data_IF_857518407740
#
_entry.id   IF_857518407740
#
_cell.length_a   1.000
_cell.length_b   1.000
_cell.length_c   1.000
_cell.angle_alpha   90.00
_cell.angle_beta   90.00
_cell.angle_gamma   90.00
#
_symmetry.space_group_name_H-M   'P 1'
#
loop_
_entity.id
_entity.type
_entity.pdbx_description
1 polymer ?
#
# COMPACT_ATOMS: atom_id res chain seq x y z
N UNK A 1 13.84 -11.31 25.39
CA UNK A 1 12.48 -10.75 25.59
C UNK A 1 12.49 -10.32 24.29
N UNK A 2 11.07 -10.14 23.94
CA UNK A 2 11.06 -9.22 22.60
C UNK A 2 11.08 -7.99 22.78
N UNK A 3 11.63 -6.72 22.43
CA UNK A 3 11.84 -5.81 22.76
C UNK A 3 10.48 -4.87 22.11
N UNK A 4 9.65 -4.14 22.85
CA UNK A 4 8.25 -3.69 22.88
C UNK A 4 8.69 -2.87 22.12
N UNK A 5 8.45 -2.62 20.72
CA UNK A 5 8.65 -1.16 20.66
C UNK A 5 7.72 -0.58 19.95
N UNK A 6 7.39 0.47 19.73
CA UNK A 6 5.49 1.09 18.94
C UNK A 6 5.40 0.58 17.68
N UNK A 7 3.84 -0.32 17.96
CA UNK A 7 3.22 -0.99 16.94
C UNK A 7 3.56 -0.24 15.28
N UNK A 8 3.43 1.11 15.34
CA UNK A 8 3.37 1.98 13.88
C UNK A 8 4.23 2.03 13.54
N UNK A 9 5.88 1.41 14.40
CA UNK A 9 6.98 1.66 13.80
C UNK A 9 7.41 0.32 12.52
N UNK A 10 6.63 -0.77 13.05
CA UNK A 10 6.91 -2.38 12.44
C UNK A 10 6.96 -2.01 10.82
N UNK A 11 6.28 -0.85 10.28
CA UNK A 11 6.78 -0.90 8.62
C UNK A 11 8.13 -0.46 8.50
N UNK A 12 8.39 0.58 9.11
CA UNK A 12 9.78 1.24 8.72
C UNK A 12 10.57 0.36 9.41
N UNK A 13 10.34 -0.30 10.81
CA UNK A 13 11.22 -1.73 10.76
C UNK A 13 11.31 -2.88 9.21
N UNK A 14 10.24 -3.33 9.64
CA UNK A 14 10.49 -4.13 7.94
C UNK A 14 11.17 -3.29 6.62
N UNK A 15 10.78 -1.84 6.46
CA UNK A 15 11.92 -1.55 5.71
C UNK A 15 13.18 -1.57 5.40
N UNK A 16 13.73 -1.10 6.60
CA UNK A 16 14.87 -1.24 6.87
C UNK A 16 15.51 -2.98 6.70
N UNK A 17 14.95 -4.17 7.16
CA UNK A 17 15.30 -5.19 7.37
C UNK A 17 15.43 -5.74 5.75
N UNK A 18 14.68 -5.29 4.94
CA UNK A 18 14.58 -5.75 3.72
C UNK A 18 16.04 -4.69 2.74
N UNK A 19 16.06 -3.84 3.07
CA UNK A 19 17.08 -2.79 2.36
C UNK A 19 18.43 -3.60 2.61
N UNK A 20 19.67 -3.40 1.45
CA UNK A 20 20.49 -3.72 1.42
C UNK A 20 21.62 -2.57 1.10
N UNK A 21 21.16 -1.29 1.02
CA UNK A 21 21.29 -0.56 0.61
C UNK A 21 22.28 0.33 1.74
N UNK A 22 23.62 0.74 1.66
CA UNK A 22 24.66 1.21 2.55
C UNK A 22 23.82 2.62 2.80
N UNK A 23 23.48 3.73 2.02
CA UNK A 23 22.88 4.63 2.58
C UNK A 23 21.51 4.92 2.03
N UNK A 24 20.59 5.30 3.05
CA UNK A 24 19.33 5.71 2.67
C UNK A 24 18.78 6.92 2.87
N UNK A 25 18.28 7.60 1.88
CA UNK A 25 17.97 9.12 2.33
C UNK A 25 15.83 8.86 2.10
N UNK A 26 15.27 9.05 3.04
CA UNK A 26 13.78 9.10 3.35
C UNK A 26 13.41 10.50 3.36
N UNK A 27 12.20 10.71 2.85
CA UNK A 27 11.98 12.03 2.96
C UNK A 27 11.28 12.25 4.56
N UNK A 28 10.50 13.34 5.12
CA UNK A 28 9.56 13.19 5.96
C UNK A 28 8.49 12.10 5.43
N UNK A 29 7.87 12.56 4.23
CA UNK A 29 6.70 12.41 3.71
C UNK A 29 6.98 10.54 3.66
N UNK A 30 7.96 10.47 2.90
CA UNK A 30 8.46 8.57 2.44
C UNK A 30 8.18 8.04 3.96
N UNK A 31 8.51 8.58 4.92
CA UNK A 31 8.69 8.00 6.32
C UNK A 31 6.87 7.87 6.79
N UNK A 32 6.16 9.15 7.06
CA UNK A 32 5.17 9.10 7.00
C UNK A 32 4.23 8.15 6.03
N UNK A 33 4.51 7.83 4.84
CA UNK A 33 3.71 7.11 3.99
C UNK A 33 4.03 5.52 4.38
N UNK A 34 5.45 5.24 4.94
CA UNK A 34 5.76 3.95 5.25
C UNK A 34 5.45 3.81 6.75
N UNK A 35 4.88 4.09 7.53
CA UNK A 35 4.23 4.38 9.03
C UNK A 35 2.85 4.23 8.79
N UNK A 36 2.47 4.83 7.71
CA UNK A 36 1.04 5.50 8.04
C UNK A 36 0.56 6.00 8.74
N UNK A 37 1.06 7.38 9.47
CA UNK A 37 0.88 8.10 10.11
C UNK A 37 1.42 9.45 10.25
N UNK A 38 1.09 10.42 10.36
CA UNK A 38 2.16 11.64 10.87
C UNK A 38 3.10 11.67 12.20
N UNK A 39 4.39 11.61 11.43
CA UNK A 39 5.31 11.91 12.80
C UNK A 39 5.03 12.93 13.51
N UNK A 40 5.53 12.93 14.91
CA UNK A 40 5.51 13.35 16.04
C UNK A 40 6.07 14.70 15.82
N UNK A 41 5.50 15.73 16.12
CA UNK A 41 5.94 17.29 16.21
C UNK A 41 7.64 17.32 16.26
N UNK A 42 8.21 16.38 17.91
CA UNK A 42 9.20 16.29 18.00
C UNK A 42 10.51 15.96 16.88
N UNK A 43 9.65 14.99 15.71
CA UNK A 43 10.60 14.53 14.31
C UNK A 43 10.54 15.98 13.76
N UNK A 44 9.93 16.79 13.61
CA UNK A 44 10.13 18.04 13.20
C UNK A 44 10.58 19.20 13.26
N UNK A 45 10.86 19.34 14.33
CA UNK A 45 11.21 20.39 15.41
C UNK A 45 12.90 20.02 16.03
N UNK A 46 13.15 18.69 15.65
CA UNK A 46 14.32 18.36 16.58
C UNK A 46 15.04 17.36 16.10
N UNK A 47 17.03 17.61 15.88
CA UNK A 47 17.30 16.11 14.80
C UNK A 47 17.52 15.21 16.18
N UNK A 48 17.54 16.03 17.51
CA UNK A 48 18.04 14.90 18.47
C UNK A 48 17.38 13.68 18.82
N UNK A 49 15.72 14.13 18.57
CA UNK A 49 14.55 12.99 18.22
C UNK A 49 15.05 12.10 17.55
N UNK A 50 16.04 11.97 16.13
CA UNK A 50 16.31 11.36 15.20
C UNK A 50 17.07 10.05 15.99
N UNK A 51 18.45 11.17 16.47
CA UNK A 51 19.51 10.69 17.11
C UNK A 51 19.56 9.83 18.40
N UNK A 52 18.47 9.87 19.01
CA UNK A 52 18.17 9.09 20.58
C UNK A 52 18.53 7.67 19.92
N UNK A 53 18.54 7.02 20.84
CA UNK A 53 19.15 5.40 20.99
C UNK A 53 18.90 5.28 22.40
N UNK A 54 18.37 5.80 23.28
CA UNK A 54 17.95 5.35 24.67
C UNK A 54 16.93 5.44 25.01
N UNK A 55 16.02 4.51 25.73
CA UNK A 55 14.70 4.78 26.64
C UNK A 55 14.44 6.30 27.22
N UNK A 56 13.74 6.85 27.15
CA UNK A 56 11.64 6.19 26.99
C UNK A 56 11.77 5.91 25.37
N UNK A 57 12.41 6.73 24.70
CA UNK A 57 11.75 6.73 23.40
C UNK A 57 12.69 5.34 22.84
N UNK A 58 11.39 4.74 21.66
CA UNK A 58 11.64 3.73 21.41
C UNK A 58 11.81 3.26 20.04
N UNK A 59 11.51 4.51 19.10
CA UNK A 59 11.28 4.31 17.78
C UNK A 59 12.32 4.46 16.85
N UNK A 60 13.87 4.76 17.57
CA UNK A 60 15.33 4.20 16.87
C UNK A 60 15.23 2.99 16.29
N UNK A 61 14.47 1.92 17.51
CA UNK A 61 15.01 0.80 16.85
C UNK A 61 14.06 -0.31 15.63
N UNK A 62 13.22 0.46 15.03
CA UNK A 62 13.05 0.70 13.84
C UNK A 62 14.20 0.58 12.92
N UNK A 63 15.14 0.91 12.96
CA UNK A 63 16.54 1.12 12.35
C UNK A 63 17.81 0.86 12.97
N UNK A 64 17.71 0.93 14.14
CA UNK A 64 19.04 0.36 14.90
C UNK A 64 18.91 -1.33 14.64
N UNK A 65 18.47 -1.75 15.20
CA UNK A 65 17.81 -3.07 14.70
C UNK A 65 18.98 -3.74 13.30
N UNK A 66 18.49 -3.23 12.50
CA UNK A 66 18.76 -3.94 11.05
C UNK A 66 20.60 -3.18 10.62
N UNK A 67 21.23 -2.43 11.39
CA UNK A 67 22.42 -1.79 11.57
C UNK A 67 22.52 -0.79 11.32
N UNK A 68 21.27 -0.09 10.68
CA UNK A 68 21.11 1.32 10.36
C UNK A 68 21.24 2.36 11.74
N UNK A 69 22.12 3.60 11.09
CA UNK A 69 21.99 4.79 12.41
C UNK A 69 22.31 5.85 11.59
N UNK A 70 21.41 7.11 11.75
CA UNK A 70 20.97 8.26 11.31
C UNK A 70 22.40 9.25 11.64
N UNK A 71 22.51 9.22 9.78
CA UNK A 71 23.81 10.01 9.63
C UNK A 71 23.99 11.57 9.36
N UNK A 72 22.77 11.80 8.49
CA UNK A 72 22.44 13.54 8.61
C UNK A 72 20.72 13.59 9.11
N UNK A 73 20.18 14.84 9.50
CA UNK A 73 18.98 14.82 9.13
C UNK A 73 18.86 16.16 8.81
N UNK A 74 17.96 16.97 7.90
CA UNK A 74 17.75 17.97 7.21
C UNK A 74 16.19 18.02 8.12
N UNK A 75 15.92 19.07 8.74
CA UNK A 75 14.83 19.40 9.80
C UNK A 75 13.69 19.23 9.01
N UNK A 76 12.93 19.28 8.55
CA UNK A 76 11.51 19.47 7.91
C UNK A 76 11.46 18.65 6.74
N UNK A 77 12.41 18.00 6.44
CA UNK A 77 12.52 17.89 5.02
C UNK A 77 12.93 15.95 4.40
N UNK A 78 14.09 15.56 5.21
CA UNK A 78 14.92 14.63 4.83
C UNK A 78 15.68 13.82 5.95
N UNK A 79 16.18 12.67 6.31
CA UNK A 79 16.79 11.82 7.21
C UNK A 79 17.69 11.09 6.02
N UNK A 80 19.05 11.12 6.34
CA UNK A 80 19.95 10.06 5.85
C UNK A 80 20.51 8.81 6.70
N UNK A 81 20.21 7.96 6.33
CA UNK A 81 20.13 6.26 7.24
C UNK A 81 21.49 5.97 6.81
N UNK A 82 22.61 5.53 7.23
CA UNK A 82 23.68 4.87 6.78
C UNK A 82 23.89 3.51 7.59
N UNK A 83 24.41 2.55 7.43
CA UNK A 83 24.47 0.95 7.87
C UNK A 83 26.02 0.89 8.07
N UNK A 84 26.31 0.36 9.29
CA UNK A 84 27.23 -0.07 9.54
C UNK A 84 28.01 -1.74 9.41
N UNK A 85 26.88 -2.09 9.26
CA UNK A 85 26.85 -3.71 9.13
C UNK A 85 27.56 -4.32 7.97
N UNK A 86 26.91 -3.31 6.56
CA UNK A 86 27.26 -3.23 4.97
C UNK A 86 28.96 -2.86 4.59
N UNK A 87 29.87 -2.50 5.90
CA UNK A 87 30.90 -1.82 5.94
C UNK A 87 32.09 -3.00 5.34
N UNK A 88 31.70 -4.74 5.52
CA UNK A 88 32.43 -5.21 5.87
C UNK A 88 32.82 -6.42 4.95
N UNK A 89 32.66 -6.34 2.99
CA UNK A 89 32.60 -7.32 2.11
C UNK A 89 32.82 -6.22 0.97
N UNK A 90 34.33 -6.02 0.15
CA UNK A 90 34.92 -6.19 -0.65
C UNK A 90 33.89 -5.09 -2.11
N UNK A 91 34.43 -3.45 -1.99
CA UNK A 91 34.87 -3.65 -3.47
C UNK A 91 34.44 -4.07 -4.56
N UNK A 92 33.07 -4.45 -4.89
CA UNK A 92 32.24 -4.51 -5.89
C UNK A 92 31.80 -3.55 -6.10
N UNK A 93 32.18 -2.60 -7.48
CA UNK A 93 31.83 -1.82 -8.15
C UNK A 93 30.40 -1.87 -9.10
N UNK A 94 29.31 -1.93 -8.06
CA UNK A 94 28.13 -2.25 -8.58
C UNK A 94 27.43 -0.69 -8.69
N UNK A 95 27.28 -0.40 -9.70
CA UNK A 95 26.39 1.30 -9.86
C UNK A 95 24.99 0.67 -10.01
N UNK A 96 24.31 0.94 -9.11
CA UNK A 96 22.42 1.13 -9.50
C UNK A 96 22.02 0.09 -9.27
N UNK A 97 22.38 -0.62 -8.42
CA UNK A 97 21.05 -2.07 -7.51
C UNK A 97 20.68 -1.43 -6.79
N UNK A 98 19.48 -0.70 -6.56
CA UNK A 98 19.02 0.09 -5.40
C UNK A 98 17.58 -1.21 -5.82
N UNK A 99 17.98 -1.78 -4.98
CA UNK A 99 16.50 -3.03 -4.59
C UNK A 99 15.38 -2.55 -4.32
N UNK A 100 14.46 -2.51 -5.12
CA UNK A 100 13.12 -2.34 -4.92
C UNK A 100 11.80 -2.20 -3.71
N UNK A 101 12.37 -2.02 -3.08
CA UNK A 101 11.15 -2.39 -1.65
C UNK A 101 9.97 -1.90 -1.43
N UNK A 102 9.40 -3.03 -1.32
CA UNK A 102 7.77 -2.56 -1.46
C UNK A 102 7.46 -2.96 0.07
N UNK A 103 6.79 -2.49 0.60
CA UNK A 103 5.89 -2.20 1.94
C UNK A 103 4.20 -2.40 1.73
N UNK A 104 3.57 -3.48 2.26
CA UNK A 104 2.13 -3.45 2.16
C UNK A 104 1.28 -3.42 3.27
N UNK A 105 0.73 -2.34 3.99
CA UNK A 105 0.08 -2.53 5.01
C UNK A 105 -1.46 -2.01 4.42
N UNK A 106 -2.36 -1.89 6.05
CA UNK A 106 -3.57 -1.42 6.01
C UNK A 106 -3.29 0.03 6.23
N UNK A 107 -4.38 0.98 5.67
CA UNK A 107 -4.38 2.12 5.61
C UNK A 107 -4.89 2.75 6.62
N UNK A 108 -4.70 4.22 7.33
CA UNK A 108 -4.86 4.74 8.16
C UNK A 108 -5.33 6.05 7.47
N UNK A 109 -6.34 6.48 8.59
CA UNK A 109 -6.79 7.79 8.48
C UNK A 109 -6.00 9.03 8.12
N UNK A 110 -5.03 8.80 8.30
CA UNK A 110 -3.88 9.90 8.55
C UNK A 110 -3.82 9.72 6.40
N UNK A 111 -3.54 8.69 5.97
CA UNK A 111 -3.38 8.62 4.63
C UNK A 111 -4.31 9.25 3.60
N UNK A 112 -5.45 9.53 3.83
CA UNK A 112 -6.84 9.84 3.15
C UNK A 112 -6.10 11.02 1.88
N UNK A 113 -5.52 11.81 2.52
CA UNK A 113 -5.13 13.11 1.22
C UNK A 113 -4.09 12.05 0.56
N UNK A 114 -3.41 11.41 0.54
CA UNK A 114 -2.61 10.89 -0.10
C UNK A 114 -3.15 9.47 -0.89
N UNK A 115 -4.05 9.24 -0.52
CA UNK A 115 -5.10 8.08 -1.49
C UNK A 115 -6.02 8.84 -2.09
N UNK A 116 -6.26 9.94 -2.07
CA UNK A 116 -6.82 10.75 -2.99
C UNK A 116 -6.07 11.05 -4.40
N UNK A 117 -4.86 11.23 -4.02
CA UNK A 117 -4.15 12.08 -5.18
C UNK A 117 -3.80 10.18 -5.90
N UNK A 118 -3.53 9.21 -4.99
CA UNK A 118 -3.07 8.23 -5.84
C UNK A 118 -4.28 7.60 -6.57
N UNK A 119 -5.71 7.60 -6.12
CA UNK A 119 -6.55 7.43 -6.80
C UNK A 119 -6.82 8.32 -8.48
N UNK A 120 -6.47 9.84 -8.16
CA UNK A 120 -6.70 11.10 -9.18
C UNK A 120 -5.57 10.44 -10.18
N UNK A 121 -4.83 10.10 -9.74
CA UNK A 121 -3.55 9.49 -10.58
C UNK A 121 -4.27 8.60 -11.40
N UNK A 122 -3.84 7.03 -10.56
CA UNK A 122 -4.65 5.85 -11.54
C UNK A 122 -6.45 5.85 -12.08
N UNK A 123 -7.09 6.84 -11.79
CA UNK A 123 -8.17 7.53 -12.64
C UNK A 123 -7.82 8.41 -13.94
N UNK A 124 -6.55 9.04 -13.76
CA UNK A 124 -6.11 9.71 -14.97
C UNK A 124 -5.08 9.04 -15.96
N UNK A 125 -4.90 7.62 -15.53
CA UNK A 125 -4.07 7.06 -16.45
C UNK A 125 -4.84 5.73 -17.31
N UNK A 126 -6.00 5.61 -16.96
CA UNK A 126 -6.82 4.10 -17.54
C UNK A 126 -8.35 4.61 -17.36
N UNK A 127 -9.03 4.15 -18.27
CA UNK A 127 -10.56 3.87 -18.71
C UNK A 127 -10.86 2.81 -18.16
N UNK A 128 -10.00 2.06 -17.59
CA UNK A 128 -10.95 0.56 -16.86
C UNK A 128 -11.17 0.36 -15.52
N UNK A 129 -11.04 1.46 -14.94
CA UNK A 129 -11.72 2.16 -13.83
C UNK A 129 -13.44 2.47 -13.42
N UNK A 130 -13.85 1.67 -12.42
CA UNK A 130 -15.15 2.44 -12.37
C UNK A 130 -15.80 3.94 -12.39
N UNK A 131 -14.67 4.45 -12.17
CA UNK A 131 -15.02 6.14 -12.19
C UNK A 131 -14.17 6.96 -12.84
N UNK A 132 -14.14 7.81 -13.73
CA UNK A 132 -13.04 8.33 -14.40
C UNK A 132 -12.57 9.76 -14.07
N UNK A 133 -11.32 10.61 -13.85
CA UNK A 133 -11.19 11.07 -13.48
C UNK A 133 -11.70 12.77 -13.04
N UNK A 134 -12.83 12.86 -13.94
CA UNK A 134 -13.93 14.16 -13.88
C UNK A 134 -15.17 13.55 -12.62
N UNK A 135 -15.33 12.26 -12.29
CA UNK A 135 -16.50 11.38 -12.06
C UNK A 135 -16.96 12.00 -10.16
N UNK A 136 -15.62 11.83 -9.53
CA UNK A 136 -15.59 12.29 -8.56
C UNK A 136 -15.15 13.13 -7.59
N UNK A 137 -15.95 14.13 -7.07
CA UNK A 137 -15.26 15.57 -5.98
C UNK A 137 -14.73 14.57 -5.05
N UNK A 138 -13.24 13.96 -4.54
CA UNK A 138 -13.36 13.67 -3.34
C UNK A 138 -12.80 14.55 -2.18
N UNK A 139 -13.27 14.66 -1.29
CA UNK A 139 -12.64 15.64 0.14
C UNK A 139 -11.82 14.33 0.89
N UNK A 140 -10.60 15.45 1.84
CA UNK A 140 -10.70 14.48 2.48
C UNK A 140 -11.46 14.03 3.66
N UNK A 141 -12.25 14.59 4.10
CA UNK A 141 -13.60 14.77 5.18
C UNK A 141 -14.11 13.06 4.62
N UNK A 142 -14.66 13.14 3.05
CA UNK A 142 -15.24 12.33 2.89
C UNK A 142 -14.28 11.01 2.81
N UNK A 143 -13.24 11.02 2.35
CA UNK A 143 -12.40 9.83 2.07
C UNK A 143 -12.23 9.35 3.56
N UNK A 144 -12.10 9.97 4.20
CA UNK A 144 -11.52 9.98 5.60
C UNK A 144 -13.30 9.08 6.14
N UNK A 145 -14.27 9.93 5.93
CA UNK A 145 -15.23 9.04 6.35
C UNK A 145 -15.63 7.47 5.87
N UNK A 146 -15.19 7.41 4.87
CA UNK A 146 -15.33 5.68 3.80
C UNK A 146 -14.06 5.15 4.49
N UNK A 147 -12.86 6.13 5.05
CA UNK A 147 -11.93 4.48 5.39
C UNK A 147 -12.54 4.28 6.79
N UNK A 148 -12.77 5.20 7.62
CA UNK A 148 -13.05 4.88 8.95
C UNK A 148 -14.42 3.75 9.24
N UNK A 149 -15.44 4.29 7.72
CA UNK A 149 -16.65 2.95 8.05
C UNK A 149 -15.97 1.52 7.16
N UNK A 150 -14.90 1.41 6.64
CA UNK A 150 -14.12 -0.04 6.48
C UNK A 150 -13.56 -0.43 7.24
N UNK A 151 -12.85 0.14 8.04
CA UNK A 151 -12.18 -0.47 9.49
C UNK A 151 -12.79 -0.45 10.69
N UNK A 152 -14.02 0.19 10.29
CA UNK A 152 -15.46 -0.21 12.06
C UNK A 152 -16.19 -1.74 10.97
N UNK A 153 -15.80 -1.82 9.80
CA UNK A 153 -16.69 -3.77 9.16
C UNK A 153 -15.55 -4.71 8.95
N UNK A 154 -15.84 -5.29 10.24
CA UNK A 154 -15.18 -6.54 10.33
C UNK A 154 -14.69 -7.44 8.94
N UNK A 155 -15.52 -7.88 8.02
CA UNK A 155 -15.20 -7.84 6.62
C UNK A 155 -15.08 -6.84 5.39
N UNK A 156 -14.28 -5.87 5.90
CA UNK A 156 -13.47 -4.99 4.82
C UNK A 156 -12.37 -4.44 5.05
N UNK A 157 -11.39 -4.28 4.13
CA UNK A 157 -10.15 -3.90 4.72
C UNK A 157 -10.08 -2.56 3.08
N UNK A 158 -8.86 -1.81 3.19
CA UNK A 158 -7.70 -1.13 2.19
C UNK A 158 -6.83 -1.27 2.83
N UNK A 159 -5.99 -2.20 1.71
CA UNK A 159 -4.48 -2.37 1.62
C UNK A 159 -3.75 -1.17 0.51
N UNK A 160 -2.63 -0.77 1.35
CA UNK A 160 -1.90 0.50 0.23
C UNK A 160 -0.85 -0.13 0.20
N UNK A 161 0.09 -0.08 -1.09
CA UNK A 161 1.31 -0.94 -1.43
C UNK A 161 2.05 0.69 -1.41
N UNK A 162 3.42 0.76 -0.87
CA UNK A 162 4.22 1.44 -0.78
C UNK A 162 5.50 1.26 -1.06
N UNK A 163 6.02 1.55 -2.36
CA UNK A 163 7.50 1.15 -2.96
C UNK A 163 8.16 2.30 -2.82
N UNK A 164 9.34 2.14 -2.19
CA UNK A 164 10.32 3.49 -1.91
C UNK A 164 9.86 4.12 -1.25
N UNK A 165 9.17 4.34 -0.26
CA UNK A 165 8.38 5.49 0.44
C UNK A 165 7.35 6.16 -0.22
N UNK A 166 7.07 5.49 -1.71
CA UNK A 166 6.05 6.22 -2.09
C UNK A 166 4.51 5.29 -2.19
N UNK A 167 3.57 6.26 -3.03
CA UNK A 167 2.10 5.29 -2.86
C UNK A 167 2.30 4.84 -4.12
N UNK A 168 2.18 3.35 -4.43
CA UNK A 168 2.10 2.80 -6.00
C UNK A 168 1.02 2.09 -5.97
N UNK A 169 -0.03 1.65 -5.20
CA UNK A 169 -1.05 1.12 -5.63
C UNK A 169 -2.07 1.10 -4.66
N UNK A 170 -3.32 0.44 -4.52
CA UNK A 170 -4.15 0.00 -3.06
C UNK A 170 -5.13 -1.20 -4.07
N UNK A 171 -5.54 -1.93 -3.18
CA UNK A 171 -6.28 -2.91 -3.20
C UNK A 171 -7.69 -2.79 -1.88
N UNK A 172 -8.97 -2.36 -2.44
CA UNK A 172 -10.02 -2.19 -1.52
C UNK A 172 -10.77 -4.01 -1.52
N UNK A 173 -11.57 -4.37 -0.43
CA UNK A 173 -12.14 -5.60 -0.13
C UNK A 173 -12.73 -5.01 0.90
N UNK A 174 -14.24 -5.29 -0.08
CA UNK A 174 -16.10 -4.51 0.79
C UNK A 174 -16.56 -6.01 0.92
N UNK A 175 -16.72 -6.06 1.87
CA UNK A 175 -17.84 -7.46 2.42
C UNK A 175 -19.30 -7.03 2.25
N UNK A 176 -19.70 -8.33 1.87
CA UNK A 176 -21.30 -8.14 1.82
C UNK A 176 -21.82 -7.48 2.79
N UNK A 177 -22.93 -6.67 2.76
CA UNK A 177 -23.57 -5.94 3.69
C UNK A 177 -24.81 -7.01 4.58
N UNK A 178 -25.37 -7.99 4.19
CA UNK A 178 -26.50 -8.91 4.69
C UNK A 178 -25.97 -10.35 5.26
N UNK A 179 -26.46 -10.62 6.00
CA UNK A 179 -25.97 -11.47 6.88
C UNK A 179 -25.63 -12.80 6.17
N UNK A 180 -26.20 -13.15 4.89
CA UNK A 180 -26.18 -14.28 4.17
C UNK A 180 -24.77 -13.93 2.86
N UNK A 181 -24.43 -12.93 3.25
CA UNK A 181 -23.67 -12.92 2.05
C UNK A 181 -22.27 -12.32 3.02
N UNK A 182 -22.17 -12.15 4.25
CA UNK A 182 -20.44 -11.96 4.96
C UNK A 182 -20.14 -12.97 4.28
N UNK A 183 -20.06 -13.89 3.97
CA UNK A 183 -18.65 -14.99 3.73
C UNK A 183 -18.01 -14.13 2.37
N UNK A 184 -18.40 -13.33 1.57
CA UNK A 184 -17.88 -12.83 0.25
C UNK A 184 -17.57 -11.53 0.45
N UNK A 185 -16.41 -11.40 -0.16
CA UNK A 185 -15.87 -9.62 -0.49
C UNK A 185 -15.74 -9.42 -1.84
N UNK A 186 -16.28 -8.12 -2.51
CA UNK A 186 -16.45 -7.25 -3.88
C UNK A 186 -14.70 -6.64 -3.39
N UNK A 187 -13.62 -7.30 -4.75
CA UNK A 187 -12.49 -6.54 -4.73
C UNK A 187 -12.46 -5.30 -6.05
N UNK A 188 -11.63 -4.53 -5.49
CA UNK A 188 -11.18 -3.25 -6.32
C UNK A 188 -9.72 -3.17 -5.98
N UNK A 189 -9.43 -3.17 -7.20
CA UNK A 189 -7.23 -3.21 -7.06
C UNK A 189 -7.15 -1.95 -8.30
N UNK A 190 -5.89 -1.02 -7.66
CA UNK A 190 -5.47 -0.02 -8.88
C UNK A 190 -3.80 -0.28 -8.41
N UNK A 191 -3.18 0.12 -9.40
CA UNK A 191 -1.47 0.63 -9.19
C UNK A 191 -1.18 1.47 -10.55
N UNK A 192 -0.39 2.76 -10.14
CA UNK A 192 0.21 3.13 -11.02
C UNK A 192 0.55 3.21 -12.18
N UNK A 193 0.80 3.79 -13.11
CA UNK A 193 1.40 2.67 -14.16
C UNK A 193 3.06 2.90 -14.16
N UNK A 194 3.30 4.13 -13.52
CA UNK A 194 4.95 3.87 -13.35
C UNK A 194 5.29 2.83 -12.12
N UNK A 195 4.13 2.31 -11.58
CA UNK A 195 4.87 1.20 -11.18
C UNK A 195 4.12 -0.58 -11.64
N UNK A 196 4.08 -0.66 -12.78
CA UNK A 196 3.43 -1.40 -13.27
C UNK A 196 4.30 -2.33 -13.59
N UNK A 197 4.07 -3.99 -13.53
CA UNK A 197 5.01 -4.95 -14.38
C UNK A 197 5.77 -5.58 -13.14
N UNK A 198 5.69 -4.62 -12.10
CA UNK A 198 6.40 -4.44 -10.73
C UNK A 198 5.89 -6.04 -9.90
N UNK A 199 4.80 -6.60 -9.96
CA UNK A 199 4.21 -7.77 -9.16
C UNK A 199 3.46 -7.24 -8.48
N UNK A 200 3.35 -5.63 -8.05
CA UNK A 200 2.46 -4.92 -6.81
C UNK A 200 1.07 -5.71 -6.75
N UNK A 201 0.58 -5.48 -8.33
CA UNK A 201 -1.14 -5.85 -7.93
C UNK A 201 -1.28 -7.50 -7.58
N UNK A 202 -0.35 -8.28 -7.73
CA UNK A 202 -0.70 -9.58 -7.39
C UNK A 202 0.16 -9.98 -5.59
N UNK A 203 0.92 -8.93 -5.15
CA UNK A 203 1.20 -8.82 -3.63
C UNK A 203 0.28 -8.05 -2.93
N UNK A 204 -0.26 -7.09 -3.22
CA UNK A 204 -1.53 -6.88 -3.10
C UNK A 204 -3.05 -8.06 -3.02
N UNK A 205 -3.14 -8.44 -3.88
CA UNK A 205 -4.08 -9.71 -4.14
C UNK A 205 -3.87 -10.63 -2.83
N UNK A 206 -2.30 -10.97 -2.99
CA UNK A 206 -2.26 -11.93 -2.14
C UNK A 206 -2.02 -11.65 -0.03
N UNK A 207 -1.58 -10.66 0.15
CA UNK A 207 -1.59 -10.02 1.24
C UNK A 207 -3.19 -10.24 2.01
N UNK A 208 -4.03 -9.38 0.80
CA UNK A 208 -5.77 -9.35 0.98
C UNK A 208 -6.53 -10.26 1.10
N UNK A 209 -5.99 -11.90 0.30
CA UNK A 209 -6.46 -12.81 0.44
C UNK A 209 -6.45 -13.57 1.75
N UNK A 210 -4.77 -13.36 2.12
CA UNK A 210 -4.99 -13.94 3.57
C UNK A 210 -5.45 -13.11 4.65
N UNK A 211 -5.52 -11.44 4.54
CA UNK A 211 -6.42 -11.21 5.55
C UNK A 211 -7.98 -11.51 5.33
N UNK A 212 -8.53 -11.60 4.20
CA UNK A 212 -10.06 -12.14 4.02
C UNK A 212 -10.24 -13.42 4.83
N UNK A 213 -9.21 -14.42 4.63
CA UNK A 213 -9.29 -15.71 5.54
C UNK A 213 -9.11 -15.86 6.69
N UNK A 214 -8.19 -15.21 7.59
CA UNK A 214 -8.51 -14.57 8.90
C UNK A 214 -9.55 -13.82 9.15
N UNK A 215 -10.80 -13.69 8.69
CA UNK A 215 -11.92 -12.61 8.61
C UNK A 215 -12.80 -13.62 8.39
N UNK A 216 -12.62 -14.74 8.02
CA UNK A 216 -13.76 -15.85 7.58
C UNK A 216 -14.50 -15.67 5.93
N UNK A 217 -13.93 -14.87 5.44
CA UNK A 217 -14.01 -14.54 3.77
C UNK A 217 -13.80 -15.81 3.57
N UNK A 218 -14.63 -16.21 2.55
CA UNK A 218 -14.55 -17.75 1.56
C UNK A 218 -14.53 -17.54 0.17
N UNK A 219 -14.98 -16.78 -0.47
CA UNK A 219 -15.26 -16.01 -1.45
C UNK A 219 -15.32 -14.44 -1.81
N UNK A 220 -14.04 -14.46 -2.95
CA UNK A 220 -13.67 -13.03 -3.54
C UNK A 220 -13.74 -12.98 -4.95
N UNK A 221 -15.03 -11.32 -5.13
CA UNK A 221 -15.16 -11.63 -6.47
C UNK A 221 -15.15 -9.59 -7.09
N UNK A 222 -15.17 -9.92 -8.46
CA UNK A 222 -14.86 -8.79 -9.12
C UNK A 222 -15.38 -8.35 -10.50
N UNK A 223 -15.85 -7.10 -10.62
CA UNK A 223 -15.79 -7.49 -12.25
C UNK A 223 -14.58 -7.01 -12.80
N UNK A 224 -14.05 -7.04 -14.18
CA UNK A 224 -13.55 -6.56 -15.17
C UNK A 224 -14.07 -6.48 -16.43
N UNK A 225 -13.93 -5.16 -16.81
CA UNK A 225 -14.11 -5.43 -18.33
C UNK A 225 -13.52 -5.57 -19.39
N UNK A 226 -13.92 -6.26 -20.65
CA UNK A 226 -13.72 -7.11 -21.58
C UNK A 226 -12.17 -7.00 -22.02
N UNK A 227 -12.09 -5.51 -22.22
CA UNK A 227 -10.73 -5.08 -23.23
C UNK A 227 -9.23 -4.70 -22.15
N UNK A 228 -10.09 -5.05 -20.82
CA UNK A 228 -8.48 -5.13 -19.52
C UNK A 228 -8.33 -6.57 -19.29
N UNK A 229 -6.95 -6.60 -20.73
CA UNK A 229 -6.67 -8.30 -21.07
C UNK A 229 -5.64 -8.15 -19.76
N UNK A 230 -4.67 -7.29 -19.18
CA UNK A 230 -3.97 -7.09 -18.06
C UNK A 230 -4.63 -7.61 -17.07
N UNK A 231 -5.46 -7.18 -16.91
CA UNK A 231 -6.56 -7.74 -15.87
C UNK A 231 -6.70 -9.04 -15.11
N UNK A 232 -7.47 -9.60 -16.60
CA UNK A 232 -7.93 -10.76 -16.59
C UNK A 232 -6.96 -11.58 -16.51
N UNK A 233 -5.31 -11.47 -17.06
CA UNK A 233 -4.59 -12.10 -16.82
C UNK A 233 -4.11 -12.46 -15.55
N UNK A 234 -4.24 -11.00 -14.88
CA UNK A 234 -3.87 -10.98 -13.24
C UNK A 234 -4.53 -11.75 -12.70
N UNK A 235 -5.85 -11.72 -12.95
CA UNK A 235 -6.83 -12.78 -11.59
C UNK A 235 -7.09 -14.13 -11.99
N UNK A 236 -6.78 -14.55 -13.58
CA UNK A 236 -6.69 -15.63 -14.17
C UNK A 236 -5.25 -16.98 -13.19
N UNK A 237 -3.95 -15.68 -13.26
CA UNK A 237 -3.04 -16.45 -12.63
C UNK A 237 -3.74 -16.36 -11.11
N UNK A 238 -4.22 -15.64 -10.39
CA UNK A 238 -4.60 -15.44 -9.12
C UNK A 238 -5.70 -16.59 -8.51
N UNK A 239 -6.16 -17.53 -9.09
CA UNK A 239 -7.12 -18.73 -9.35
C UNK A 239 -8.50 -17.87 -9.69
N UNK A 240 -9.02 -16.60 -9.97
CA UNK A 240 -10.21 -16.27 -9.91
C UNK A 240 -10.86 -17.01 -11.72
N UNK A 241 -11.93 -17.11 -11.46
CA UNK A 241 -12.75 -17.62 -12.80
C UNK A 241 -14.13 -16.54 -13.26
N UNK A 242 -13.82 -17.48 -14.70
CA UNK A 242 -15.15 -15.99 -14.76
C UNK A 242 -16.58 -17.06 -14.61
N UNK A 243 -17.21 -16.15 -13.93
CA UNK A 243 -18.58 -16.91 -13.24
C UNK A 243 -19.95 -16.45 -14.31
N UNK A 244 -19.37 -15.01 -15.27
CA UNK A 244 -20.69 -14.63 -15.92
C UNK A 244 -20.13 -13.57 -16.69
N UNK A 245 -20.86 -13.46 -17.73
CA UNK A 245 -20.60 -12.02 -18.48
C UNK A 245 -22.17 -10.77 -18.36
N UNK A 246 -21.75 -9.80 -18.05
CA UNK A 246 -22.31 -8.23 -17.83
C UNK A 246 -22.42 -7.50 -19.43
N UNK A 247 -23.37 -7.71 -19.88
CA UNK A 247 -24.10 -6.67 -21.41
C UNK A 247 -23.56 -5.67 -20.97
N UNK A 248 -23.52 -4.41 -21.64
CA UNK A 248 -23.62 -3.02 -21.76
C UNK A 248 -23.71 -2.61 -19.86
N UNK A 249 -22.51 -3.20 -19.26
CA UNK A 249 -22.64 -2.93 -17.79
C UNK A 249 -21.57 -1.47 -17.56
N UNK A 250 -21.36 -0.86 -18.56
CA UNK A 250 -20.70 0.48 -18.47
C UNK A 250 -20.65 1.21 -19.27
N UNK A 251 -20.82 2.65 -19.16
CA UNK A 251 -20.94 3.76 -20.31
C UNK A 251 -19.09 3.97 -20.35
N UNK A 252 -18.47 4.11 -21.51
CA UNK A 252 -16.95 5.13 -21.55
C UNK A 252 -17.03 5.52 -22.70
N UNK A 253 -16.53 7.01 -22.30
CA UNK A 253 -16.58 7.38 -23.52
C UNK A 253 -17.45 7.60 -24.76
N UNK A 254 -19.10 7.53 -24.19
CA UNK A 254 -20.18 7.02 -24.88
C UNK A 254 -20.09 5.55 -25.69
N UNK A 255 -19.62 4.90 -25.49
CA UNK A 255 -19.44 3.07 -26.24
C UNK A 255 -20.13 2.43 -25.16
N UNK A 256 -20.77 1.80 -24.91
CA UNK A 256 -21.44 0.56 -24.03
C UNK A 256 -20.19 -0.37 -24.38
N UNK A 257 -19.77 -0.80 -22.72
CA UNK A 257 -18.66 -1.98 -22.55
C UNK A 257 -19.34 -3.24 -21.64
N UNK A 258 -18.81 -4.06 -22.44
CA UNK A 258 -19.17 -5.47 -21.43
C UNK A 258 -17.85 -5.67 -20.13
N UNK A 259 -18.55 -6.32 -19.00
CA UNK A 259 -17.37 -6.44 -17.84
C UNK A 259 -17.74 -8.21 -17.85
N UNK A 260 -16.66 -9.01 -17.70
CA UNK A 260 -16.70 -10.21 -16.84
C UNK A 260 -16.90 -10.31 -15.35
N UNK A 261 -17.75 -10.62 -14.45
CA UNK A 261 -18.20 -11.26 -13.40
C UNK A 261 -17.15 -12.08 -12.74
N UNK A 262 -16.00 -12.61 -12.03
CA UNK A 262 -15.19 -13.17 -11.70
C UNK A 262 -14.70 -12.88 -10.34
N UNK A 263 -14.88 -14.47 -10.20
CA UNK A 263 -14.81 -15.44 -8.90
C UNK A 263 -13.93 -15.96 -8.29
N UNK A 264 -13.07 -16.11 -6.66
CA UNK A 264 -12.21 -17.11 -6.28
C UNK A 264 -12.87 -17.57 -4.81
N UNK A 265 -12.95 -18.70 -4.54
CA UNK A 265 -13.10 -19.52 -3.83
C UNK A 265 -11.95 -19.75 -2.61
N UNK A 266 -11.56 -19.44 -1.51
CA UNK A 266 -10.46 -19.02 -1.20
C UNK A 266 -10.24 -19.56 0.60
#
# INVERSE_FOLDING_TARGET
MPKIFESKYIPLSTFFQQSTNKEIRLTYAEIEAIIGQVLPNAAYLSSSWWKKTKPPALHYFAWTEHGYSVKTVDLGKSVLFHSSVLETDEIIDDVNNHQDILIIREAELDDARAFIRLQETIFSETDFMLYGKSDIQMTVQSIRKEMSAWKNTENSNLLLAIMNGQFAGYVLFTGGPAPRALHRASVVIGVKQEFSKKGIASSLMVHGEKWAKEVGISKLELSVIKENIGAQKLYKKLGFEKEGDRKNALIINGHFVDEYYMGKLI
#
